data_IF_627998320129
#
_entry.id   IF_627998320129
#
_cell.length_a   1.000
_cell.length_b   1.000
_cell.length_c   1.000
_cell.angle_alpha   90.00
_cell.angle_beta   90.00
_cell.angle_gamma   90.00
#
_symmetry.space_group_name_H-M   'P 1'
#
loop_
_entity.id
_entity.type
_entity.pdbx_description
1 polymer ?
#
# COMPACT_ATOMS: atom_id res chain seq x y z
N UNK A 1 -19.69 17.93 48.38
CA UNK A 1 -18.84 18.43 46.53
C UNK A 1 -17.57 18.09 47.13
N UNK A 2 -17.04 17.15 46.19
CA UNK A 2 -15.53 16.75 46.53
C UNK A 2 -14.93 16.35 44.98
N UNK A 3 -14.60 16.76 44.17
CA UNK A 3 -14.47 16.23 42.26
C UNK A 3 -13.63 15.65 42.56
N UNK A 4 -12.94 14.33 42.09
CA UNK A 4 -11.41 13.85 41.76
C UNK A 4 -11.55 13.54 40.73
N UNK A 5 -10.63 13.86 40.00
CA UNK A 5 -10.39 14.43 38.68
C UNK A 5 -9.52 12.80 38.40
N UNK A 6 -9.80 12.21 37.40
CA UNK A 6 -9.05 10.91 37.17
C UNK A 6 -8.83 11.54 35.55
N UNK A 7 -7.73 11.76 35.24
CA UNK A 7 -7.04 12.03 34.23
C UNK A 7 -6.09 10.91 33.36
N UNK A 8 -6.49 10.45 32.50
CA UNK A 8 -5.57 8.72 31.94
C UNK A 8 -6.09 8.97 30.56
N UNK A 9 -4.93 9.62 30.18
CA UNK A 9 -4.46 9.57 28.56
C UNK A 9 -3.86 8.04 28.07
N UNK A 10 -4.96 7.94 27.10
CA UNK A 10 -4.45 7.06 26.43
C UNK A 10 -4.75 7.16 24.97
N UNK A 11 -3.29 7.69 24.15
CA UNK A 11 -3.16 6.88 22.24
C UNK A 11 -4.80 7.25 21.74
N UNK A 12 -4.74 8.09 21.09
CA UNK A 12 -5.26 8.90 19.07
C UNK A 12 -4.09 7.91 19.09
N UNK A 13 -4.51 6.87 18.61
CA UNK A 13 -3.26 6.51 17.43
C UNK A 13 -4.02 6.18 16.34
N UNK A 14 -4.50 7.62 15.64
CA UNK A 14 -5.09 7.58 14.13
C UNK A 14 -3.55 7.55 13.09
N UNK A 15 -3.37 6.29 12.82
CA UNK A 15 -2.07 6.39 11.67
C UNK A 15 -2.84 7.25 10.78
N UNK A 16 -2.00 8.52 10.57
CA UNK A 16 -1.44 9.34 9.47
C UNK A 16 -0.91 8.39 8.86
N UNK A 17 -1.70 7.70 7.79
CA UNK A 17 -1.54 6.85 6.05
C UNK A 17 -1.18 8.27 5.59
N UNK A 18 -0.19 8.61 5.68
CA UNK A 18 0.70 9.32 4.83
C UNK A 18 0.29 9.07 3.26
N UNK A 19 -0.56 9.60 2.47
CA UNK A 19 -0.70 9.02 0.86
C UNK A 19 0.36 10.23 0.29
N UNK A 20 1.44 9.35 0.14
CA UNK A 20 2.92 9.50 -0.95
C UNK A 20 2.04 10.57 -1.70
N UNK A 21 2.07 11.82 -2.25
CA UNK A 21 1.79 12.88 -3.07
C UNK A 21 3.28 12.42 -3.80
N UNK A 22 3.00 12.00 -5.14
CA UNK A 22 3.50 11.56 -5.98
C UNK A 22 3.12 12.53 -7.29
N UNK A 23 3.96 13.97 -6.99
CA UNK A 23 3.34 15.20 -8.74
C UNK A 23 3.47 14.91 -10.02
N UNK A 24 3.92 13.47 -10.29
CA UNK A 24 4.28 13.14 -11.64
C UNK A 24 3.80 12.21 -12.13
N UNK A 25 2.63 11.75 -12.19
CA UNK A 25 1.92 10.34 -12.66
C UNK A 25 2.41 9.43 -12.39
N UNK A 26 2.78 9.16 -11.04
CA UNK A 26 3.06 7.87 -10.62
C UNK A 26 2.55 7.34 -10.21
N UNK A 27 2.10 5.94 -9.82
CA UNK A 27 1.23 5.30 -8.47
C UNK A 27 2.47 4.96 -7.78
N UNK A 28 1.81 5.17 -6.53
CA UNK A 28 2.34 4.49 -5.01
C UNK A 28 1.34 3.18 -4.92
N UNK A 29 2.26 2.69 -4.05
CA UNK A 29 1.69 1.34 -3.51
C UNK A 29 2.26 1.20 -1.99
N UNK A 30 1.20 0.46 -1.14
CA UNK A 30 1.47 0.25 0.01
C UNK A 30 1.17 -1.35 0.34
N UNK A 31 2.63 -1.72 1.04
CA UNK A 31 2.49 -3.23 1.02
C UNK A 31 2.01 -3.11 2.48
N UNK A 32 0.90 -4.77 2.83
CA UNK A 32 1.10 -4.80 4.06
C UNK A 32 2.00 -5.64 4.90
N UNK A 33 2.68 -5.78 4.21
CA UNK A 33 4.47 -6.25 4.57
C UNK A 33 5.47 -5.82 4.21
N UNK A 34 6.87 -5.30 4.42
CA UNK A 34 7.79 -5.31 4.30
C UNK A 34 8.54 -6.13 3.31
N UNK A 35 9.22 -5.55 2.22
CA UNK A 35 9.76 -6.71 1.47
C UNK A 35 11.24 -6.14 1.76
N UNK A 36 11.95 -7.58 2.26
CA UNK A 36 13.06 -7.73 2.84
C UNK A 36 14.57 -7.21 1.81
N UNK A 37 14.20 -7.01 0.51
CA UNK A 37 15.53 -6.57 -0.05
C UNK A 37 14.35 -4.96 -1.12
N UNK A 38 15.33 -4.37 -1.60
CA UNK A 38 14.58 -3.51 -2.77
C UNK A 38 14.17 -4.43 -4.34
N UNK A 39 13.47 -4.44 -4.81
CA UNK A 39 12.85 -5.08 -5.85
C UNK A 39 12.13 -4.38 -6.91
N UNK A 40 12.04 -4.77 -8.18
CA UNK A 40 11.22 -4.04 -9.42
C UNK A 40 10.97 -4.86 -10.14
N UNK A 41 9.29 -4.42 -10.08
CA UNK A 41 8.20 -5.18 -10.57
C UNK A 41 7.75 -4.93 -11.94
N UNK A 42 7.53 -5.10 -12.99
CA UNK A 42 6.47 -4.87 -13.77
C UNK A 42 5.36 -5.26 -13.85
N UNK A 43 4.19 -4.68 -13.76
CA UNK A 43 2.75 -4.87 -13.88
C UNK A 43 2.09 -3.84 -14.37
N UNK A 44 0.88 -4.22 -15.39
CA UNK A 44 0.20 -3.15 -15.78
C UNK A 44 0.67 -2.29 -17.27
N UNK A 45 1.81 -3.02 -17.47
CA UNK A 45 2.69 -1.73 -18.08
C UNK A 45 3.34 -0.65 -17.66
N UNK A 46 3.38 -0.60 -16.33
CA UNK A 46 4.06 0.52 -15.17
C UNK A 46 5.66 -0.45 -14.30
N UNK A 47 6.80 0.28 -14.57
CA UNK A 47 7.52 -0.01 -13.77
C UNK A 47 7.68 0.39 -12.64
N UNK A 48 7.42 -0.45 -11.16
CA UNK A 48 7.69 -0.16 -9.76
C UNK A 48 8.81 -0.72 -9.33
N UNK A 49 9.46 0.01 -8.31
CA UNK A 49 10.13 -0.04 -7.86
C UNK A 49 9.76 0.10 -6.19
N UNK A 50 10.28 -1.62 -5.57
CA UNK A 50 9.63 -1.25 -3.90
C UNK A 50 10.88 -1.43 -3.18
N UNK A 51 10.93 -0.69 -2.36
CA UNK A 51 11.58 -0.58 -1.18
C UNK A 51 11.12 -0.59 0.30
N UNK A 52 11.17 -1.84 0.90
CA UNK A 52 10.67 -2.11 1.99
C UNK A 52 9.10 -2.44 1.76
N UNK A 53 8.33 -1.42 2.64
CA UNK A 53 6.40 -1.76 2.32
C UNK A 53 6.10 -0.53 1.23
N UNK A 54 6.77 -0.26 0.50
CA UNK A 54 6.23 1.10 -0.38
C UNK A 54 7.04 1.04 -1.54
N UNK A 55 5.95 0.40 -2.84
CA UNK A 55 5.97 0.71 -4.04
C UNK A 55 6.54 1.97 -4.66
N UNK A 56 6.88 2.67 -5.31
CA UNK A 56 6.63 3.90 -6.56
C UNK A 56 6.93 3.64 -7.75
N UNK A 57 6.08 3.56 -8.66
CA UNK A 57 6.11 3.96 -10.28
C UNK A 57 6.87 4.70 -10.89
N UNK A 58 8.37 3.98 -11.61
CA UNK A 58 9.00 4.71 -12.14
C UNK A 58 8.00 5.60 -13.29
N UNK A 59 6.99 5.28 -14.14
CA UNK A 59 6.67 5.71 -15.01
C UNK A 59 5.48 5.22 -15.11
N UNK A 60 4.10 5.58 -15.17
CA UNK A 60 2.81 4.67 -15.62
C UNK A 60 2.06 5.36 -16.29
N UNK A 61 1.78 4.33 -17.64
CA UNK A 61 0.47 4.60 -18.53
C UNK A 61 -0.57 4.85 -17.52
N UNK A 62 -1.55 5.81 -18.41
CA UNK A 62 -2.86 6.22 -17.04
C UNK A 62 -3.61 4.77 -17.13
N UNK A 63 -3.15 3.51 -17.95
CA UNK A 63 -3.65 2.63 -17.67
C UNK A 63 -3.23 1.41 -16.85
N UNK A 64 -2.58 1.92 -16.41
CA UNK A 64 -2.06 0.84 -15.06
C UNK A 64 -2.55 1.06 -13.72
N UNK A 65 -3.40 1.93 -13.81
CA UNK A 65 -4.57 2.07 -12.65
C UNK A 65 -5.82 1.35 -12.28
N UNK A 66 -5.02 -0.14 -12.23
CA UNK A 66 -6.44 -1.07 -12.62
C UNK A 66 -6.31 -2.25 -11.53
N UNK A 67 -7.09 -2.98 -11.03
CA UNK A 67 -6.82 -3.97 -10.76
C UNK A 67 -6.55 -5.34 -11.04
N UNK A 68 -6.24 -5.34 -12.47
CA UNK A 68 -5.40 -6.36 -12.89
C UNK A 68 -4.18 -5.75 -12.82
N UNK A 69 -3.62 -4.80 -12.66
CA UNK A 69 -1.63 -3.94 -12.80
C UNK A 69 -1.74 -4.75 -11.42
N UNK A 70 -2.48 -3.96 -10.37
CA UNK A 70 -2.34 -4.24 -8.65
C UNK A 70 -2.17 -5.57 -8.43
N UNK A 71 -2.96 -6.92 -9.46
CA UNK A 71 -3.01 -8.12 -8.91
C UNK A 71 -1.60 -8.90 -9.52
N UNK A 72 -1.39 -8.28 -10.62
CA UNK A 72 -0.38 -8.55 -11.16
C UNK A 72 1.15 -8.04 -10.52
N UNK A 73 1.23 -7.13 -9.47
CA UNK A 73 1.88 -6.95 -8.96
C UNK A 73 1.83 -7.38 -7.31
N UNK A 74 0.78 -7.47 -6.69
CA UNK A 74 0.74 -8.22 -5.94
C UNK A 74 0.84 -9.77 -5.74
N UNK A 75 1.04 -10.49 -7.04
CA UNK A 75 1.48 -11.98 -6.89
C UNK A 75 3.32 -11.91 -7.17
N UNK A 76 3.65 -10.84 -7.14
CA UNK A 76 5.57 -10.85 -7.21
C UNK A 76 6.07 -10.06 -5.34
N UNK A 77 5.18 -9.51 -4.80
CA UNK A 77 5.32 -8.48 -3.49
C UNK A 77 4.85 -8.97 -2.60
N UNK A 78 3.58 -9.29 -2.86
CA UNK A 78 2.67 -9.92 -1.83
C UNK A 78 1.36 -8.59 -1.68
N UNK A 79 0.72 -8.68 -0.79
CA UNK A 79 -0.79 -8.00 0.01
C UNK A 79 -0.59 -6.64 -0.14
N UNK A 80 -1.20 -5.84 -1.07
CA UNK A 80 -1.55 -4.44 -0.96
C UNK A 80 -2.56 -3.77 -0.18
N UNK A 81 -2.07 -2.62 0.69
CA UNK A 81 -3.19 -2.15 1.54
C UNK A 81 -3.45 -0.93 0.23
N UNK A 82 -2.77 -0.34 -0.06
CA UNK A 82 -2.98 1.06 -0.91
C UNK A 82 -2.63 0.72 -2.68
N UNK A 83 -3.11 1.20 -3.50
CA UNK A 83 -2.91 1.26 -4.38
C UNK A 83 -3.72 2.27 -5.40
N UNK A 84 -3.32 3.42 -6.25
CA UNK A 84 -2.95 4.47 -6.47
C UNK A 84 -1.97 5.45 -6.41
N UNK A 85 -2.43 6.48 -7.82
CA UNK A 85 -1.61 8.12 -7.85
C UNK A 85 -2.59 8.79 -7.44
N UNK A 86 -2.27 10.17 -7.89
CA UNK A 86 -2.16 11.30 -7.27
C UNK A 86 -3.70 11.53 -7.35
N UNK A 87 -4.15 11.27 -8.66
CA UNK A 87 -5.70 12.32 -9.73
C UNK A 87 -6.95 10.47 -9.01
N UNK A 88 -6.29 9.79 -8.78
CA UNK A 88 -6.63 8.10 -8.40
C UNK A 88 -6.65 7.14 -8.01
N UNK A 89 -7.39 6.38 -7.08
CA UNK A 89 -6.95 4.97 -6.31
C UNK A 89 -7.56 4.09 -6.15
N UNK A 90 -7.50 2.67 -6.09
CA UNK A 90 -8.24 2.04 -5.82
C UNK A 90 -9.25 2.02 -4.48
N UNK A 91 -10.70 1.87 -4.69
CA UNK A 91 -11.21 1.65 -3.50
C UNK A 91 -10.99 0.03 -2.93
N UNK A 92 -11.65 0.35 -1.44
CA UNK A 92 -11.44 -1.29 -1.06
C UNK A 92 -11.79 -2.30 -1.27
N UNK A 93 -13.29 -2.58 -2.30
CA UNK A 93 -13.50 -3.47 -3.81
C UNK A 93 -12.89 -3.99 -4.10
N UNK A 94 -11.87 -3.47 -5.13
CA UNK A 94 -10.71 -3.18 -5.99
C UNK A 94 -9.32 -3.97 -5.63
N UNK A 95 -9.26 -3.10 -3.93
CA UNK A 95 -7.87 -3.54 -3.13
C UNK A 95 -8.48 -5.28 -2.62
N UNK A 96 -9.55 -5.49 -2.40
CA UNK A 96 -9.82 -7.05 -2.24
C UNK A 96 -9.66 -7.77 -3.79
N UNK A 97 -10.00 -7.20 -4.60
CA UNK A 97 -9.90 -8.29 -5.68
C UNK A 97 -8.63 -8.46 -5.85
N UNK A 98 -7.64 -7.43 -5.97
CA UNK A 98 -6.47 -7.47 -6.07
C UNK A 98 -5.90 -8.41 -5.72
N UNK A 99 -6.12 -8.42 -4.28
CA UNK A 99 -5.51 -9.46 -3.29
C UNK A 99 -6.13 -10.93 -3.35
N UNK A 100 -6.72 -11.37 -4.07
CA UNK A 100 -7.46 -12.84 -3.87
C UNK A 100 -6.01 -13.59 -4.69
N UNK A 101 -5.26 -12.90 -5.46
CA UNK A 101 -3.85 -13.56 -5.81
C UNK A 101 -2.60 -13.04 -5.02
N UNK A 102 -2.57 -12.63 -4.42
CA UNK A 102 -1.36 -11.79 -3.83
C UNK A 102 -0.53 -13.06 -3.17
N UNK A 103 0.50 -13.00 -3.27
CA UNK A 103 1.61 -13.98 -2.70
C UNK A 103 1.56 -13.77 -1.07
N UNK A 104 0.92 -15.40 -0.59
CA UNK A 104 0.95 -15.22 0.38
C UNK A 104 2.56 -14.95 0.97
N UNK A 105 2.69 -13.46 1.42
CA UNK A 105 3.63 -13.04 1.88
C UNK A 105 3.16 -13.79 3.59
N UNK A 106 4.75 -14.47 4.16
CA UNK A 106 4.69 -15.00 5.32
C UNK A 106 4.69 -13.91 6.59
N UNK A 107 3.12 -14.28 6.98
CA UNK A 107 2.84 -13.83 7.91
C UNK A 107 3.55 -14.13 9.47
N UNK A 108 4.92 -13.62 9.54
CA UNK A 108 5.65 -13.54 11.19
C UNK A 108 5.10 -12.13 11.78
N UNK A 109 4.17 -12.07 11.87
CA UNK A 109 3.85 -11.19 13.22
C UNK A 109 4.59 -11.87 14.09
N UNK A 110 5.77 -10.50 14.61
CA UNK A 110 6.88 -11.35 15.53
C UNK A 110 5.87 -11.43 16.72
N UNK A 111 6.22 -11.84 18.29
CA UNK A 111 5.56 -12.70 19.19
C UNK A 111 5.72 -11.86 20.46
#
# INVERSE_FOLDING_TARGET
MKLQSLAAVAALTTCLFAGSAFADGRIAVALEAPLAAKTKVVAGGAVFVCDGAECVSTAAPSRALTAMACKALAKEVGRVSAFGGETKSLDADDLTRCNVSAKAGVQTAEK
#
